data_IF_312159160229
#
_entry.id   IF_312159160229
#
_cell.length_a   1.000
_cell.length_b   1.000
_cell.length_c   1.000
_cell.angle_alpha   90.00
_cell.angle_beta   90.00
_cell.angle_gamma   90.00
#
_symmetry.space_group_name_H-M   'P 1'
#
loop_
_entity.id
_entity.type
_entity.pdbx_description
1 polymer ?
#
# COMPACT_ATOMS: atom_id res chain seq x y z
N UNK A 1 -2.41 -10.24 -5.14
CA UNK A 1 -1.90 -8.93 -4.47
C UNK A 1 -3.12 -7.86 -4.93
N UNK A 2 -3.32 -7.12 -3.48
CA UNK A 2 -5.06 -6.29 -3.58
C UNK A 2 -5.00 -5.15 -3.11
N UNK A 3 -4.13 -4.60 -2.70
CA UNK A 3 -3.59 -3.16 -2.62
C UNK A 3 -3.93 -2.23 -3.56
N UNK A 4 -4.33 -1.12 -3.00
CA UNK A 4 -5.11 -0.38 -3.93
C UNK A 4 -4.77 1.39 -3.34
N UNK A 5 -4.51 2.31 -4.70
CA UNK A 5 -4.36 3.52 -3.88
C UNK A 5 -5.28 3.82 -2.93
N UNK A 6 -4.67 4.73 -2.24
CA UNK A 6 -5.11 5.13 -0.53
C UNK A 6 -5.28 4.01 0.45
N UNK A 7 -5.36 2.50 0.01
CA UNK A 7 -5.25 2.07 1.18
C UNK A 7 -3.86 2.55 2.27
N UNK A 8 -4.08 2.32 3.44
CA UNK A 8 -3.12 2.12 4.65
C UNK A 8 -2.43 1.26 5.36
N UNK A 9 -1.38 0.83 4.99
CA UNK A 9 -0.25 0.38 5.68
C UNK A 9 0.30 0.49 7.18
N UNK A 10 0.52 -0.39 7.87
CA UNK A 10 0.99 -0.15 9.05
C UNK A 10 2.14 -1.34 9.15
N UNK A 11 3.04 -0.93 9.55
CA UNK A 11 4.40 -1.94 10.01
C UNK A 11 4.38 -0.99 11.41
N UNK A 12 5.69 -1.98 12.19
CA UNK A 12 6.06 -1.37 13.38
C UNK A 12 6.93 -0.32 13.41
N UNK A 13 7.14 0.83 12.11
CA UNK A 13 8.15 1.76 12.50
C UNK A 13 6.92 2.87 12.20
N UNK A 14 6.09 2.71 11.11
CA UNK A 14 5.25 4.10 10.62
C UNK A 14 4.15 3.56 9.94
N UNK A 15 3.49 4.62 9.42
CA UNK A 15 2.40 4.20 8.51
C UNK A 15 2.49 4.93 7.37
N UNK A 16 1.77 4.17 6.36
CA UNK A 16 2.29 4.86 5.54
C UNK A 16 0.89 4.55 4.20
N UNK A 17 0.81 5.38 3.24
CA UNK A 17 -0.54 5.41 2.33
C UNK A 17 -0.12 4.76 0.68
N UNK A 18 -0.70 4.38 0.07
CA UNK A 18 -0.14 4.15 -1.41
C UNK A 18 -0.44 4.93 -2.10
N UNK A 19 -0.05 5.17 -3.07
CA UNK A 19 0.12 6.48 -3.70
C UNK A 19 0.48 6.13 -5.41
N UNK A 20 0.70 5.03 -5.52
CA UNK A 20 1.07 4.59 -6.77
C UNK A 20 0.44 3.53 -6.94
N UNK A 21 0.05 3.49 -8.37
CA UNK A 21 -0.52 1.96 -8.52
C UNK A 21 -0.04 0.43 -8.63
N UNK A 22 0.01 -0.64 -7.85
CA UNK A 22 0.76 -1.83 -7.05
C UNK A 22 1.06 -2.79 -8.46
N UNK A 23 2.27 -2.97 -8.69
CA UNK A 23 2.91 -3.66 -9.82
C UNK A 23 3.71 -5.22 -9.33
N UNK A 24 3.42 -6.04 -10.67
CA UNK A 24 4.24 -7.27 -9.73
C UNK A 24 5.75 -7.34 -11.31
N UNK A 25 6.63 -7.79 -10.63
CA UNK A 25 7.92 -8.19 -11.44
C UNK A 25 8.76 -9.67 -10.92
N UNK A 26 8.99 -10.05 -12.05
CA UNK A 26 9.66 -11.71 -11.46
C UNK A 26 9.07 -12.47 -11.42
N UNK A 27 7.90 -12.28 -12.87
CA UNK A 27 6.74 -12.95 -13.15
C UNK A 27 5.69 -13.15 -12.07
N UNK A 28 5.24 -11.97 -11.53
CA UNK A 28 4.53 -12.36 -10.04
C UNK A 28 4.48 -12.56 -8.78
N UNK A 29 6.36 -13.25 -8.15
CA UNK A 29 6.83 -13.12 -7.48
C UNK A 29 7.42 -12.08 -6.58
N UNK A 30 7.25 -10.85 -7.06
CA UNK A 30 7.27 -9.71 -6.13
C UNK A 30 6.45 -8.89 -6.62
N UNK A 31 5.66 -8.32 -5.24
CA UNK A 31 5.10 -7.62 -5.76
C UNK A 31 5.55 -5.83 -5.14
N UNK A 32 5.38 -4.82 -5.78
CA UNK A 32 6.09 -3.61 -5.84
C UNK A 32 5.12 -2.22 -5.12
N UNK A 33 4.92 -1.62 -4.28
CA UNK A 33 3.98 -0.36 -4.49
C UNK A 33 4.76 0.74 -4.05
N UNK A 34 4.50 1.72 -4.27
CA UNK A 34 4.72 2.98 -3.99
C UNK A 34 3.85 3.50 -2.71
N UNK A 35 4.28 3.88 -1.79
CA UNK A 35 3.95 4.32 -0.66
C UNK A 35 4.46 5.80 -0.13
N UNK A 36 3.69 6.66 0.68
CA UNK A 36 4.16 7.79 1.64
C UNK A 36 3.72 8.03 2.83
N UNK A 37 4.48 8.52 3.52
CA UNK A 37 4.34 8.66 4.97
C UNK A 37 3.56 8.98 5.29
N UNK A 38 2.57 8.75 6.47
CA UNK A 38 1.39 9.36 6.54
C UNK A 38 1.83 10.12 7.75
N UNK A 39 2.70 10.32 8.64
CA UNK A 39 3.46 11.09 9.60
C UNK A 39 4.69 12.29 8.71
N UNK A 40 5.13 11.93 7.54
CA UNK A 40 5.65 12.53 6.95
C UNK A 40 5.21 13.09 5.48
N UNK A 41 4.42 13.91 5.09
CA UNK A 41 4.45 14.41 4.10
C UNK A 41 4.85 14.59 3.15
N UNK A 42 5.75 13.55 1.75
CA UNK A 42 6.55 13.93 0.50
C UNK A 42 7.93 13.07 0.68
N UNK A 43 7.85 12.02 2.24
CA UNK A 43 8.72 11.23 2.06
C UNK A 43 7.71 9.77 1.21
N UNK A 44 8.38 9.27 0.61
CA UNK A 44 7.94 8.66 -0.65
C UNK A 44 9.12 7.38 -0.50
N UNK A 45 8.75 6.13 -0.53
CA UNK A 45 9.09 4.65 -0.30
C UNK A 45 8.61 3.50 -1.74
N UNK A 46 9.32 2.70 -2.16
CA UNK A 46 8.40 1.49 -2.61
C UNK A 46 9.13 1.05 -1.59
N UNK A 47 7.74 0.43 -1.33
CA UNK A 47 7.98 -1.63 -0.54
C UNK A 47 7.97 -2.72 -1.71
N UNK A 48 8.13 -3.59 -1.30
CA UNK A 48 8.15 -5.14 -2.10
C UNK A 48 7.85 -6.03 -1.09
N UNK A 49 7.13 -6.61 -1.98
CA UNK A 49 6.52 -8.38 -1.26
C UNK A 49 6.67 -9.09 -1.92
N UNK A 50 7.25 -10.36 -1.28
CA UNK A 50 7.00 -11.67 -1.38
C UNK A 50 5.73 -12.08 -2.00
N UNK A 51 5.34 -13.12 -3.19
CA UNK A 51 4.31 -13.47 -3.52
C UNK A 51 3.76 -14.17 -2.25
N UNK A 52 2.33 -14.42 -2.12
CA UNK A 52 2.27 -14.97 -0.72
C UNK A 52 1.92 -14.51 0.53
N UNK A 53 2.85 -13.35 0.25
CA UNK A 53 2.91 -12.41 2.47
C UNK A 53 1.92 -11.87 2.56
N UNK A 54 1.48 -11.83 3.80
CA UNK A 54 -0.18 -11.10 3.92
C UNK A 54 0.69 -9.79 4.66
N UNK A 55 -0.07 -8.53 3.85
CA UNK A 55 0.24 -7.51 4.30
C UNK A 55 -1.41 -6.56 5.19
N UNK A 56 -1.05 -6.11 6.60
CA UNK A 56 -2.36 -5.90 7.51
C UNK A 56 -2.71 -4.48 6.76
N UNK A 57 -3.50 -3.93 6.13
CA UNK A 57 -4.38 -3.00 5.70
C UNK A 57 -5.22 -2.46 6.32
N UNK A 58 -4.92 -1.38 6.61
CA UNK A 58 -6.56 -0.35 7.11
C UNK A 58 -6.99 0.07 6.21
N UNK A 59 -7.92 0.08 5.59
CA UNK A 59 -9.05 1.21 4.93
C UNK A 59 -10.02 1.57 5.45
N UNK A 60 -9.75 2.30 5.35
CA UNK A 60 -11.06 3.60 6.10
C UNK A 60 -12.39 3.25 4.74
N UNK A 61 -13.49 2.67 5.23
CA UNK A 61 -14.49 2.55 4.45
C UNK A 61 -15.34 4.35 4.44
N UNK A 62 -14.54 5.08 3.14
CA UNK A 62 -15.45 5.66 3.04
C UNK A 62 -16.82 5.19 2.55
N UNK A 63 -17.89 5.15 3.25
CA UNK A 63 -19.30 4.98 3.12
C UNK A 63 -19.22 6.26 1.18
N UNK A 64 -19.12 5.58 0.74
CA UNK A 64 -19.26 6.14 -0.97
C UNK A 64 -20.57 5.67 -1.55
N UNK A 65 -21.35 5.34 -0.50
CA UNK A 65 -22.54 4.90 -1.02
C UNK A 65 -23.50 6.35 -0.95
N UNK A 66 -23.68 7.22 -1.99
CA UNK A 66 -24.18 8.51 -2.35
C UNK A 66 -24.10 8.96 -3.54
N UNK A 67 -25.11 8.44 -4.48
CA UNK A 67 -25.37 9.23 -5.34
C UNK A 67 -26.58 8.16 -6.14
#
# INVERSE_FOLDING_TARGET
MDLKLGDRLADERSEWQVIGRPYATAGGKTAHVRVESVSQPGVTEIRSWGAHERVSVHRATTEAGKR
#
